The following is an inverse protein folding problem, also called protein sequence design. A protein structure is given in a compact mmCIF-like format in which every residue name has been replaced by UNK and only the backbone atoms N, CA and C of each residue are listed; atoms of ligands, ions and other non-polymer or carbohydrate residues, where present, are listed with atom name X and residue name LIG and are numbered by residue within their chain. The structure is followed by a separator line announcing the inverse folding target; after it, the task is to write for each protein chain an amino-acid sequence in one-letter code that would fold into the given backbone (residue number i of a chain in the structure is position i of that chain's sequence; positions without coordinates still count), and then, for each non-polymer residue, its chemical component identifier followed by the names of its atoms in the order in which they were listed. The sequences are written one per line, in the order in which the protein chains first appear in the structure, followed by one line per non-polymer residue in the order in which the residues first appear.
data_IF_373705553829
#
_entry.id   IF_373705553829
#
_cell.length_a   1.000
_cell.length_b   1.000
_cell.length_c   1.000
_cell.angle_alpha   90.00
_cell.angle_beta   90.00
_cell.angle_gamma   90.00
#
_symmetry.space_group_name_H-M   'P 1'
#
loop_
_entity.id
_entity.type
_entity.pdbx_description
1 polymer ?
#
# COMPACT_ATOMS: atom_id res chain seq x y z
N UNK A 1 7.23 -49.14 -66.11
CA UNK A 1 7.65 -48.61 -65.27
C UNK A 1 7.21 -48.59 -64.12
N UNK A 2 7.80 -49.87 -63.45
CA UNK A 2 8.08 -49.99 -62.07
C UNK A 2 8.05 -49.41 -60.95
N UNK A 3 8.00 -49.43 -59.27
CA UNK A 3 7.78 -50.91 -58.87
C UNK A 3 6.63 -50.69 -57.82
N UNK A 4 5.77 -51.08 -57.25
CA UNK A 4 5.89 -53.03 -56.73
C UNK A 4 6.67 -52.19 -55.27
N UNK A 5 5.52 -52.15 -54.42
CA UNK A 5 6.18 -52.95 -53.10
C UNK A 5 4.33 -53.60 -52.14
N UNK A 6 4.09 -54.61 -52.54
CA UNK A 6 3.35 -55.35 -51.00
C UNK A 6 4.83 -56.15 -50.44
N UNK A 7 4.12 -56.16 -49.18
CA UNK A 7 4.47 -57.30 -48.35
C UNK A 7 3.96 -57.50 -46.64
N UNK A 8 3.16 -57.32 -46.08
CA UNK A 8 2.58 -58.41 -44.95
C UNK A 8 3.56 -59.17 -44.28
N UNK A 9 3.40 -59.68 -42.67
CA UNK A 9 3.05 -59.18 -41.26
C UNK A 9 4.12 -60.79 -40.71
N UNK A 10 4.57 -60.01 -39.67
CA UNK A 10 5.44 -61.34 -38.38
C UNK A 10 4.76 -60.85 -37.01
N UNK A 11 3.96 -61.40 -36.46
CA UNK A 11 4.34 -62.12 -35.50
C UNK A 11 4.81 -62.20 -34.40
N UNK A 12 3.83 -61.48 -33.64
CA UNK A 12 3.22 -62.78 -31.80
C UNK A 12 4.84 -63.17 -31.37
N UNK A 13 6.00 -62.60 -30.60
CA UNK A 13 6.53 -63.58 -29.62
C UNK A 13 6.18 -63.31 -28.00
N UNK A 14 5.31 -64.19 -27.84
CA UNK A 14 4.70 -64.16 -26.13
C UNK A 14 6.60 -64.66 -25.77
N UNK A 15 6.92 -64.17 -24.74
CA UNK A 15 7.91 -65.37 -23.90
C UNK A 15 7.17 -65.04 -22.75
N UNK A 16 6.84 -66.25 -22.29
CA UNK A 16 6.11 -66.87 -20.58
C UNK A 16 7.58 -66.52 -19.93
N UNK A 17 7.24 -66.56 -18.40
CA UNK A 17 7.97 -66.70 -17.56
C UNK A 17 8.97 -66.05 -16.57
N UNK A 18 9.97 -65.30 -16.09
CA UNK A 18 9.44 -65.89 -14.25
C UNK A 18 8.85 -65.30 -13.28
N UNK A 19 8.26 -65.53 -11.94
CA UNK A 19 7.87 -65.22 -10.90
C UNK A 19 8.89 -64.68 -10.20
N UNK A 20 9.27 -63.93 -9.99
CA UNK A 20 9.65 -63.47 -8.86
C UNK A 20 8.66 -62.52 -7.69
N UNK A 21 7.75 -63.31 -7.01
CA UNK A 21 7.09 -62.37 -6.07
C UNK A 21 8.41 -62.07 -4.63
N UNK A 22 8.48 -61.16 -4.93
CA UNK A 22 9.34 -60.11 -3.95
C UNK A 22 8.37 -59.98 -2.23
N UNK A 23 8.71 -60.58 -2.01
CA UNK A 23 7.90 -61.11 -0.58
C UNK A 23 7.81 -60.12 0.05
N UNK A 24 6.46 -59.26 0.53
CA UNK A 24 6.03 -58.34 1.86
C UNK A 24 6.73 -58.99 2.79
N UNK A 25 7.47 -58.07 4.19
CA UNK A 25 8.42 -58.56 5.41
C UNK A 25 6.92 -58.36 6.05
N UNK A 26 6.41 -59.52 6.37
CA UNK A 26 6.15 -59.74 8.08
C UNK A 26 6.79 -58.79 9.16
N UNK A 27 5.73 -57.78 9.45
CA UNK A 27 5.85 -57.42 10.54
C UNK A 27 5.92 -58.12 12.12
N UNK A 28 7.52 -58.21 12.03
CA UNK A 28 7.75 -59.61 13.40
C UNK A 28 7.51 -57.87 14.22
N UNK A 29 6.33 -58.39 15.47
CA UNK A 29 6.07 -57.42 16.89
C UNK A 29 7.66 -57.68 17.38
N UNK A 30 8.36 -56.60 16.96
CA UNK A 30 9.70 -56.65 18.00
C UNK A 30 8.89 -55.69 19.16
N UNK A 31 9.16 -56.01 20.13
CA UNK A 31 8.77 -55.21 21.87
C UNK A 31 9.67 -54.13 21.77
N UNK A 32 9.06 -52.99 22.57
CA UNK A 32 9.29 -51.63 22.51
C UNK A 32 10.67 -52.00 23.32
N UNK A 33 11.68 -51.13 23.15
CA UNK A 33 12.92 -50.21 23.83
C UNK A 33 12.31 -49.27 24.72
N UNK A 34 11.80 -48.92 25.89
CA UNK A 34 11.46 -48.31 27.28
C UNK A 34 13.05 -46.79 26.55
N UNK A 35 11.99 -45.77 26.28
CA UNK A 35 11.85 -44.45 25.98
C UNK A 35 13.37 -44.05 27.29
N UNK A 36 14.26 -43.09 27.64
CA UNK A 36 15.06 -42.95 28.44
C UNK A 36 14.54 -41.69 29.20
N UNK A 37 14.71 -41.66 30.84
CA UNK A 37 14.10 -40.60 31.82
C UNK A 37 14.11 -39.68 31.01
N UNK A 38 13.26 -38.83 31.36
CA UNK A 38 13.13 -37.61 31.18
C UNK A 38 14.24 -36.63 32.34
N UNK A 39 14.87 -35.35 32.11
CA UNK A 39 15.10 -35.00 33.47
C UNK A 39 14.02 -34.36 34.32
N UNK A 40 14.17 -34.05 35.71
CA UNK A 40 13.68 -33.22 36.57
C UNK A 40 12.65 -31.76 35.63
N UNK A 41 11.76 -31.76 35.50
CA UNK A 41 11.06 -30.11 35.25
C UNK A 41 11.69 -29.55 36.54
N UNK A 42 12.36 -28.48 36.89
CA UNK A 42 12.71 -27.54 37.35
C UNK A 42 11.19 -26.80 37.52
N UNK A 43 10.24 -26.93 39.05
CA UNK A 43 9.54 -25.69 38.57
C UNK A 43 9.66 -23.93 38.61
N UNK A 44 8.69 -23.74 37.55
CA UNK A 44 9.17 -22.22 37.19
C UNK A 44 8.73 -21.24 38.88
N UNK A 45 9.52 -20.36 38.90
CA UNK A 45 9.60 -19.82 40.16
C UNK A 45 8.16 -18.88 39.89
N UNK A 46 7.20 -19.28 41.04
CA UNK A 46 5.76 -18.69 41.38
C UNK A 46 6.05 -17.46 41.77
N UNK A 47 5.80 -16.29 40.82
CA UNK A 47 5.47 -15.23 41.53
C UNK A 47 4.60 -15.21 42.14
N UNK A 48 4.81 -14.53 43.83
CA UNK A 48 3.27 -13.98 44.57
C UNK A 48 3.77 -12.48 44.38
N UNK A 49 2.16 -12.40 43.79
CA UNK A 49 1.70 -10.96 43.18
C UNK A 49 1.48 -10.93 44.81
N UNK A 50 2.64 -10.39 45.74
CA UNK A 50 2.33 -9.31 46.85
C UNK A 50 1.35 -8.40 46.35
N UNK A 51 -0.16 -7.87 46.83
CA UNK A 51 -0.97 -7.11 46.71
C UNK A 51 -0.71 -6.42 48.21
N UNK A 52 0.25 -5.28 48.15
CA UNK A 52 0.73 -4.47 48.82
C UNK A 52 1.69 -3.66 48.88
N UNK A 53 1.66 -2.94 47.30
CA UNK A 53 2.04 -1.74 47.33
C UNK A 53 1.16 -0.74 46.43
N UNK A 54 0.01 -0.06 46.93
CA UNK A 54 -0.37 0.88 45.99
C UNK A 54 -1.16 2.02 46.72
N UNK A 55 -1.18 1.64 47.97
CA UNK A 55 -1.12 2.78 48.83
C UNK A 55 -0.48 4.28 49.52
N UNK A 56 0.39 4.00 48.77
CA UNK A 56 0.90 5.23 49.14
C UNK A 56 1.89 6.76 48.16
N UNK A 57 1.12 6.39 47.05
CA UNK A 57 0.91 7.26 45.75
C UNK A 57 -0.02 8.52 45.42
N UNK A 58 -1.36 8.12 46.77
CA UNK A 58 -1.77 9.36 46.15
C UNK A 58 -2.50 10.02 47.08
N UNK A 59 -1.17 10.57 47.78
CA UNK A 59 -1.06 11.41 48.88
C UNK A 59 -0.40 12.71 48.76
N UNK A 60 0.10 13.34 46.85
CA UNK A 60 0.32 14.13 46.75
C UNK A 60 -0.52 15.32 45.21
N UNK A 61 -1.72 15.03 45.56
CA UNK A 61 -2.51 15.60 44.67
C UNK A 61 -3.98 16.40 44.94
N UNK A 62 -3.63 17.00 45.58
CA UNK A 62 -4.46 18.08 46.70
C UNK A 62 -3.99 19.33 46.76
N UNK A 63 -2.87 19.30 47.09
CA UNK A 63 -2.24 20.87 47.37
C UNK A 63 -1.64 21.65 46.15
N UNK A 64 -1.83 20.85 45.19
CA UNK A 64 -0.98 22.19 43.91
C UNK A 64 -2.36 23.35 42.89
N UNK A 65 -3.31 22.79 43.68
CA UNK A 65 -4.68 23.75 42.73
C UNK A 65 -5.18 24.58 43.87
N UNK A 66 -4.33 24.74 44.63
CA UNK A 66 -4.95 26.17 45.49
C UNK A 66 -4.51 27.56 45.82
N UNK A 67 -3.58 27.87 44.85
CA UNK A 67 -2.47 28.70 44.97
C UNK A 67 -2.78 29.73 43.94
N UNK A 68 -3.54 29.17 42.43
CA UNK A 68 -4.01 30.11 41.26
C UNK A 68 -5.18 31.36 41.46
N UNK A 69 -5.45 31.25 42.35
CA UNK A 69 -6.97 31.84 42.76
C UNK A 69 -6.76 33.22 43.90
N UNK A 70 -5.70 34.01 43.37
CA UNK A 70 -5.70 35.33 44.78
C UNK A 70 -5.03 36.03 43.69
N UNK A 71 -5.16 36.62 42.71
CA UNK A 71 -4.55 37.86 41.86
C UNK A 71 -3.62 37.85 40.82
N UNK A 72 -3.54 38.41 39.64
CA UNK A 72 -3.89 40.63 39.77
C UNK A 72 -4.85 40.87 38.77
N UNK A 73 -5.94 40.84 39.28
CA UNK A 73 -6.82 41.81 38.65
C UNK A 73 -6.26 43.09 39.31
N UNK A 74 -5.63 43.85 38.37
CA UNK A 74 -4.93 45.08 38.91
C UNK A 74 -3.81 45.15 37.31
N UNK A 75 -3.98 46.20 36.66
CA UNK A 75 -3.75 47.47 36.19
C UNK A 75 -2.65 46.90 35.13
N UNK A 76 -2.90 46.81 33.80
CA UNK A 76 -2.67 47.46 32.80
C UNK A 76 -3.02 48.45 31.75
N UNK A 77 -3.05 49.74 31.92
CA UNK A 77 -3.58 50.29 30.44
C UNK A 77 -2.50 50.14 29.48
N UNK A 78 -2.75 49.20 28.60
CA UNK A 78 -1.87 49.12 28.05
C UNK A 78 -2.83 50.19 27.24
N UNK A 79 -2.69 50.96 26.37
CA UNK A 79 -3.14 51.64 25.22
C UNK A 79 -3.02 50.45 23.68
N UNK A 80 -3.87 49.85 23.54
CA UNK A 80 -4.02 48.84 22.49
C UNK A 80 -4.11 49.91 21.09
N UNK A 81 -3.08 50.97 20.29
CA UNK A 81 -3.34 51.08 19.15
C UNK A 81 -3.55 49.92 18.50
N UNK A 82 -4.59 49.43 17.96
CA UNK A 82 -5.13 49.04 16.81
C UNK A 82 -4.82 49.59 15.72
N UNK A 83 -3.44 48.79 15.07
CA UNK A 83 -3.13 48.95 13.66
C UNK A 83 -3.88 48.07 12.89
N UNK A 84 -5.23 48.86 12.42
CA UNK A 84 -6.34 48.03 11.10
C UNK A 84 -4.92 47.23 10.09
N UNK A 85 -4.78 46.31 10.48
CA UNK A 85 -3.94 45.34 9.36
C UNK A 85 -5.20 44.59 8.19
N UNK A 86 -5.60 45.49 7.86
CA UNK A 86 -7.08 44.94 6.96
C UNK A 86 -6.49 43.07 6.34
N UNK A 87 -7.09 42.55 6.81
CA UNK A 87 -6.53 41.22 6.05
C UNK A 87 -7.12 40.73 4.91
N UNK A 88 -6.37 41.85 4.00
CA UNK A 88 -6.64 41.53 2.37
C UNK A 88 -6.65 39.69 2.18
N UNK A 89 -7.91 39.14 2.28
CA UNK A 89 -7.75 37.46 1.66
C UNK A 89 -7.43 37.80 0.05
N UNK A 90 -6.67 36.67 -0.13
CA UNK A 90 -6.40 36.57 -1.60
C UNK A 90 -7.52 36.39 -2.60
N UNK A 91 -8.63 36.31 -2.08
CA UNK A 91 -9.92 36.44 -2.76
C UNK A 91 -10.22 38.00 -3.02
N UNK A 92 -10.17 38.96 -2.27
CA UNK A 92 -10.72 40.34 -2.64
C UNK A 92 -9.34 41.00 -3.04
N UNK A 93 -8.21 40.36 -3.32
CA UNK A 93 -7.06 41.14 -4.91
C UNK A 93 -7.85 40.28 -6.22
N UNK A 94 -8.49 39.86 -6.17
CA UNK A 94 -9.14 39.09 -7.80
C UNK A 94 -10.42 39.64 -7.81
N UNK A 95 -11.21 40.66 -7.09
CA UNK A 95 -12.33 41.46 -7.62
C UNK A 95 -12.22 42.82 -8.16
N UNK A 96 -11.30 43.46 -7.88
CA UNK A 96 -10.70 44.75 -8.75
C UNK A 96 -10.47 44.31 -9.92
N UNK A 97 -9.41 43.04 -10.25
CA UNK A 97 -9.11 42.88 -11.46
C UNK A 97 -10.05 42.79 -12.24
N UNK A 98 -11.26 42.24 -12.29
CA UNK A 98 -12.28 42.16 -12.93
C UNK A 98 -12.99 42.62 -13.78
N UNK A 99 -13.11 43.62 -12.46
CA UNK A 99 -14.20 45.04 -12.92
C UNK A 99 -13.57 46.18 -13.90
N UNK A 100 -11.98 46.33 -13.77
CA UNK A 100 -11.52 47.58 -14.95
C UNK A 100 -11.75 46.80 -16.31
N UNK A 101 -12.54 45.49 -16.30
CA UNK A 101 -12.39 44.87 -18.49
C UNK A 101 -14.04 44.96 -18.64
N UNK A 102 -14.64 45.54 -18.04
CA UNK A 102 -16.53 45.91 -18.00
C UNK A 102 -16.84 47.04 -18.51
N UNK A 103 -16.16 47.99 -18.50
CA UNK A 103 -16.29 49.50 -19.04
C UNK A 103 -15.70 50.26 -19.96
N UNK A 104 -15.92 49.86 -21.04
CA UNK A 104 -15.94 50.75 -21.99
C UNK A 104 -16.78 50.55 -23.52
N UNK A 105 -17.57 50.70 -23.38
CA UNK A 105 -18.87 50.40 -24.05
C UNK A 105 -19.12 52.19 -24.74
N UNK A 106 -18.22 52.64 -25.95
CA UNK A 106 -19.06 53.60 -26.84
C UNK A 106 -17.63 53.76 -27.78
N UNK A 107 -18.05 53.27 -29.02
CA UNK A 107 -17.72 53.53 -30.56
C UNK A 107 -16.64 53.57 -30.87
N UNK A 108 -15.95 52.99 -31.90
CA UNK A 108 -15.51 53.30 -33.18
C UNK A 108 -14.79 52.54 -33.89
N UNK A 109 -15.35 51.28 -34.95
CA UNK A 109 -14.89 51.04 -36.06
C UNK A 109 -14.25 51.70 -36.71
N UNK A 110 -13.21 51.65 -37.35
CA UNK A 110 -12.57 50.63 -38.07
C UNK A 110 -10.84 50.12 -37.97
N UNK A 111 -10.47 49.27 -38.19
CA UNK A 111 -9.77 47.85 -38.36
C UNK A 111 -9.01 47.32 -36.60
N UNK A 112 -8.90 45.98 -37.49
CA UNK A 112 -8.52 44.87 -36.36
C UNK A 112 -6.84 44.85 -36.87
N UNK A 113 -6.06 45.54 -35.78
CA UNK A 113 -4.79 45.36 -35.63
C UNK A 113 -4.44 43.81 -35.45
N UNK A 114 -3.95 43.75 -36.80
CA UNK A 114 -3.37 42.23 -36.90
C UNK A 114 -2.22 42.40 -35.62
N UNK A 115 -2.62 41.56 -34.45
CA UNK A 115 -1.77 40.78 -34.04
C UNK A 115 -1.17 39.75 -34.78
N UNK A 116 -0.07 39.85 -34.93
CA UNK A 116 1.42 39.10 -35.56
C UNK A 116 1.49 38.22 -34.41
N UNK A 117 0.55 36.92 -34.49
CA UNK A 117 1.24 35.85 -33.04
C UNK A 117 2.29 35.58 -33.60
N UNK A 118 3.66 35.97 -33.92
CA UNK A 118 4.64 35.94 -33.09
C UNK A 118 5.31 33.83 -33.30
N UNK A 119 5.37 33.32 -34.33
CA UNK A 119 5.55 32.10 -34.29
C UNK A 119 6.90 32.16 -33.02
N UNK A 120 6.64 31.86 -32.48
CA UNK A 120 8.01 31.18 -31.72
C UNK A 120 8.16 29.90 -31.72
N UNK A 121 9.39 29.60 -32.35
CA UNK A 121 10.16 28.24 -32.91
C UNK A 121 11.11 27.83 -31.64
N UNK A 122 10.73 27.51 -30.39
CA UNK A 122 11.58 26.56 -29.80
C UNK A 122 12.14 25.37 -30.45
N UNK A 123 13.21 25.30 -30.74
CA UNK A 123 14.37 24.47 -31.36
C UNK A 123 14.05 23.56 -30.29
N UNK A 124 13.24 22.53 -30.05
CA UNK A 124 13.15 21.08 -29.38
C UNK A 124 14.44 20.02 -30.12
N UNK A 125 15.72 20.07 -29.70
CA UNK A 125 16.28 19.31 -29.96
C UNK A 125 15.30 18.22 -29.70
N UNK A 126 15.02 16.63 -30.69
CA UNK A 126 14.67 16.18 -30.75
C UNK A 126 14.82 15.20 -29.26
N UNK A 127 14.03 15.10 -28.56
CA UNK A 127 14.52 13.93 -27.34
C UNK A 127 14.63 12.59 -28.04
N UNK A 128 15.62 11.94 -28.21
CA UNK A 128 15.39 10.44 -28.17
C UNK A 128 14.18 9.90 -27.87
N UNK A 129 13.73 9.17 -28.83
CA UNK A 129 12.27 8.88 -28.57
C UNK A 129 12.84 6.75 -27.13
N UNK A 130 12.32 7.77 -25.95
CA UNK A 130 13.02 5.97 -25.68
C UNK A 130 11.88 5.12 -25.96
N UNK A 131 12.43 4.35 -27.24
CA UNK A 131 11.71 2.83 -27.30
C UNK A 131 11.84 2.39 -25.71
N UNK A 132 10.40 2.68 -25.73
CA UNK A 132 9.76 1.42 -24.14
C UNK A 132 10.26 0.13 -24.68
N UNK A 133 11.56 -0.13 -24.58
CA UNK A 133 12.32 -1.35 -24.31
C UNK A 133 10.90 -2.20 -23.56
N UNK A 134 10.13 -2.76 -23.73
CA UNK A 134 9.63 -3.57 -22.82
C UNK A 134 10.72 -4.54 -22.70
N UNK A 135 10.96 -4.60 -20.95
CA UNK A 135 11.55 -5.65 -20.91
C UNK A 135 10.54 -6.45 -20.30
N UNK A 136 10.54 -7.76 -21.36
CA UNK A 136 10.09 -8.92 -21.31
C UNK A 136 10.33 -9.93 -20.38
N UNK A 137 10.16 -9.22 -19.26
CA UNK A 137 10.07 -10.28 -18.39
C UNK A 137 8.94 -11.60 -18.97
N UNK A 138 9.01 -12.60 -19.60
CA UNK A 138 8.62 -13.53 -19.60
C UNK A 138 8.43 -14.76 -18.41
N UNK A 139 7.81 -13.91 -17.16
CA UNK A 139 7.51 -14.67 -16.26
C UNK A 139 6.42 -15.43 -16.90
N UNK A 140 5.71 -16.66 -17.18
CA UNK A 140 4.82 -17.27 -17.84
C UNK A 140 4.06 -17.75 -16.18
N UNK A 141 3.46 -17.00 -16.26
CA UNK A 141 2.24 -16.96 -15.22
C UNK A 141 1.43 -17.83 -15.99
N UNK A 142 1.42 -18.90 -14.74
CA UNK A 142 0.10 -20.14 -15.09
C UNK A 142 -1.46 -19.08 -13.98
N UNK A 143 -1.79 -18.42 -14.91
CA UNK A 143 -2.52 -17.00 -14.19
C UNK A 143 -3.61 -17.67 -13.70
N UNK A 144 -3.92 -16.82 -12.65
CA UNK A 144 -5.18 -16.63 -12.15
C UNK A 144 -6.03 -15.30 -12.59
N UNK A 145 -7.22 -15.80 -12.12
CA UNK A 145 -7.87 -14.18 -12.84
C UNK A 145 -7.32 -13.19 -12.26
N UNK A 146 -7.37 -11.94 -13.58
CA UNK A 146 -6.40 -10.46 -13.42
C UNK A 146 -7.73 -9.45 -13.38
N UNK A 147 -7.42 -8.55 -12.29
CA UNK A 147 -9.07 -7.37 -12.32
C UNK A 147 -8.71 -6.60 -13.19
N UNK A 148 -9.66 -6.29 -13.95
CA UNK A 148 -9.97 -5.37 -14.77
C UNK A 148 -9.18 -3.74 -14.23
N UNK A 149 -8.49 -2.94 -14.94
CA UNK A 149 -8.40 -1.86 -15.26
C UNK A 149 -9.35 -1.07 -14.45
N UNK A 150 -9.42 0.06 -13.33
CA UNK A 150 -10.09 0.93 -13.28
C UNK A 150 -9.90 2.31 -13.27
N UNK A 151 -9.88 3.58 -13.66
CA UNK A 151 -9.37 4.73 -13.17
C UNK A 151 -9.82 5.61 -12.44
N UNK A 152 -8.77 5.80 -11.21
CA UNK A 152 -8.85 6.12 -9.85
C UNK A 152 -9.75 7.62 -9.74
N UNK A 153 -10.28 7.93 -9.14
CA UNK A 153 -11.34 8.77 -8.91
C UNK A 153 -9.93 10.23 -8.40
N UNK A 154 -10.15 11.29 -9.04
CA UNK A 154 -8.99 12.11 -8.87
C UNK A 154 -9.13 12.54 -7.42
N UNK A 155 -8.15 12.72 -6.28
CA UNK A 155 -8.33 13.12 -4.86
C UNK A 155 -8.28 11.70 -4.38
N UNK A 156 -8.76 10.85 -4.74
CA UNK A 156 -8.88 9.73 -3.96
C UNK A 156 -7.31 9.02 -3.69
N UNK A 157 -7.41 8.19 -2.48
CA UNK A 157 -6.37 7.65 -2.23
C UNK A 157 -5.92 6.30 -3.50
N UNK A 158 -6.55 6.05 -4.58
CA UNK A 158 -6.69 5.26 -5.54
C UNK A 158 -5.72 5.83 -6.65
N UNK A 159 -5.63 7.29 -6.52
CA UNK A 159 -5.56 7.92 -7.87
C UNK A 159 -3.95 8.27 -7.21
N UNK A 160 -3.50 8.94 -5.95
CA UNK A 160 -1.93 8.94 -4.70
C UNK A 160 -1.34 7.47 -5.69
N UNK A 161 -1.99 6.53 -5.14
CA UNK A 161 -1.55 4.87 -5.32
C UNK A 161 -1.12 4.70 -7.52
N UNK A 162 -2.07 5.58 -7.50
CA UNK A 162 -1.96 5.03 -9.44
C UNK A 162 -0.26 5.96 -9.47
N UNK A 163 -0.41 7.07 -9.29
CA UNK A 163 0.67 7.84 -9.71
C UNK A 163 2.35 7.27 -8.84
N UNK A 164 2.53 6.91 -7.36
CA UNK A 164 3.06 6.06 -6.80
C UNK A 164 3.33 4.41 -7.47
N UNK A 165 2.63 3.60 -8.37
CA UNK A 165 3.33 3.04 -8.82
C UNK A 165 3.61 3.32 -10.34
N UNK A 166 2.90 3.96 -10.76
CA UNK A 166 3.74 4.55 -12.27
C UNK A 166 5.16 5.19 -11.66
N UNK A 167 5.10 5.87 -10.53
CA UNK A 167 6.68 6.33 -10.52
C UNK A 167 7.61 5.48 -10.27
N UNK A 168 7.27 3.79 -9.96
CA UNK A 168 7.87 2.88 -9.53
C UNK A 168 7.76 1.76 -10.81
N UNK A 169 7.46 2.32 -12.09
CA UNK A 169 7.80 1.87 -13.46
C UNK A 169 6.56 0.46 -13.56
N UNK A 170 5.67 0.69 -12.68
CA UNK A 170 4.51 -0.45 -12.93
C UNK A 170 3.62 0.09 -13.63
N UNK A 171 2.73 -0.66 -14.40
CA UNK A 171 1.69 -0.27 -15.27
C UNK A 171 0.28 -0.54 -14.54
N UNK A 172 -0.40 0.05 -15.82
CA UNK A 172 -1.85 -0.18 -15.17
C UNK A 172 -2.45 -1.52 -14.83
N UNK A 173 -1.64 -2.81 -15.24
CA UNK A 173 -1.99 -3.91 -15.09
C UNK A 173 -1.42 -4.13 -13.60
N UNK A 174 -0.71 -3.67 -12.89
CA UNK A 174 -0.18 -3.59 -11.64
C UNK A 174 -0.90 -2.82 -10.82
N UNK A 175 -1.44 -1.77 -11.11
CA UNK A 175 -2.27 -0.81 -10.15
C UNK A 175 -3.58 -1.89 -10.14
N UNK A 176 -4.13 -2.13 -11.22
CA UNK A 176 -5.66 -3.34 -11.24
C UNK A 176 -5.79 -4.25 -10.47
N UNK A 177 -4.31 -5.25 -10.20
CA UNK A 177 -4.05 -5.64 -9.14
C UNK A 177 -4.01 -5.39 -7.76
N UNK A 178 -3.64 -4.11 -7.60
CA UNK A 178 -3.14 -3.09 -6.32
C UNK A 178 -4.57 -2.97 -6.34
N UNK A 179 -5.63 -2.69 -6.69
CA UNK A 179 -6.82 -2.28 -6.27
C UNK A 179 -7.49 -2.92 -5.75
N UNK A 180 -7.69 -4.24 -6.75
CA UNK A 180 -8.60 -5.62 -6.02
C UNK A 180 -7.69 -6.01 -4.75
N UNK A 181 -6.52 -6.23 -4.54
CA UNK A 181 -6.00 -6.58 -3.25
C UNK A 181 -6.40 -5.99 -2.29
N UNK A 182 -5.86 -4.11 -2.21
CA UNK A 182 -6.48 -3.30 -1.36
C UNK A 182 -8.06 -3.21 -1.08
N UNK A 183 -8.85 -3.41 -2.08
CA UNK A 183 -9.84 -3.45 -1.51
C UNK A 183 -10.82 -4.77 -0.88
N UNK A 184 -10.09 -5.83 -1.19
CA UNK A 184 -10.04 -6.93 0.32
C UNK A 184 -9.84 -6.53 1.49
N UNK A 185 -8.68 -6.12 1.02
CA UNK A 185 -7.77 -5.70 2.93
C UNK A 185 -8.61 -5.19 3.88
N UNK A 186 -8.96 -3.78 3.35
CA UNK A 186 -9.76 -2.67 3.73
C UNK A 186 -10.82 -1.66 3.61
N UNK A 187 -10.83 -1.74 1.63
CA UNK A 187 -11.52 -1.18 0.70
C UNK A 187 -11.20 -0.30 0.99
N UNK A 188 -10.04 0.46 1.04
CA UNK A 188 -9.11 1.57 0.93
C UNK A 188 -9.26 2.78 1.72
N UNK A 189 -9.93 2.38 2.99
CA UNK A 189 -9.71 3.02 3.91
C UNK A 189 -9.14 3.02 4.76
N UNK A 190 -8.28 4.95 4.87
CA UNK A 190 -7.23 5.33 5.78
C UNK A 190 -7.20 4.58 7.05
N UNK A 191 -8.28 4.68 7.57
CA UNK A 191 -8.85 4.31 8.83
C UNK A 191 -8.99 2.69 9.45
N UNK A 192 -9.02 2.09 8.51
CA UNK A 192 -9.36 0.53 8.43
C UNK A 192 -8.79 -0.06 9.51
N UNK A 193 -9.70 -0.64 11.09
CA UNK A 193 -8.85 -1.18 12.11
C UNK A 193 -9.50 -2.47 12.31
N UNK A 194 -8.78 -3.71 12.37
CA UNK A 194 -9.76 -4.65 12.54
C UNK A 194 -8.78 -4.94 13.66
N UNK A 195 -10.13 -5.34 15.36
CA UNK A 195 -9.61 -5.24 16.01
C UNK A 195 -9.01 -6.74 16.69
N UNK A 196 -9.66 -7.79 15.67
CA UNK A 196 -9.08 -9.07 16.41
C UNK A 196 -7.63 -9.40 15.78
N UNK A 197 -7.27 -8.33 14.75
CA UNK A 197 -5.54 -8.61 14.57
C UNK A 197 -4.51 -7.82 14.90
N UNK A 198 -5.70 -6.47 15.11
CA UNK A 198 -4.75 -5.29 15.68
C UNK A 198 -4.20 -4.65 14.08
N UNK A 199 -4.30 -5.10 12.70
CA UNK A 199 -4.10 -4.66 11.56
C UNK A 199 -5.14 -3.49 10.96
N UNK A 200 -3.91 -2.06 10.56
CA UNK A 200 -4.76 -0.71 10.06
C UNK A 200 -4.05 -0.50 8.66
N UNK A 201 -4.85 0.51 8.56
CA UNK A 201 -4.80 0.91 7.31
C UNK A 201 -5.16 0.21 6.44
N UNK A 202 -4.81 1.10 4.91
CA UNK A 202 -5.23 0.53 3.39
C UNK A 202 -4.52 -0.53 3.15
N UNK A 203 -2.75 -0.94 3.52
CA UNK A 203 -2.48 -1.83 3.16
C UNK A 203 -2.90 -3.04 4.31
N UNK A 204 -3.07 -3.01 5.37
CA UNK A 204 -3.36 -4.26 6.16
C UNK A 204 -2.48 -4.18 7.33
N UNK A 205 -1.88 -3.02 7.21
CA UNK A 205 -0.11 -3.61 8.07
C UNK A 205 -0.42 -4.10 9.79
N UNK A 206 0.55 -4.69 9.85
CA UNK A 206 0.56 -5.64 11.40
C UNK A 206 1.94 -5.11 12.12
N UNK A 207 2.13 -5.02 13.10
CA UNK A 207 1.37 -3.84 13.11
C UNK A 207 1.54 -2.52 12.65
N UNK A 208 0.17 -1.69 12.75
CA UNK A 208 0.18 -0.55 12.10
C UNK A 208 0.95 0.30 12.27
N UNK A 209 2.11 0.28 13.37
CA UNK A 209 2.95 1.04 13.49
C UNK A 209 4.45 1.04 12.43
N UNK A 210 4.54 0.02 11.83
CA UNK A 210 5.29 -0.62 11.03
C UNK A 210 5.49 1.12 9.81
N UNK A 211 4.37 1.39 9.84
CA UNK A 211 4.03 2.37 8.47
C UNK A 211 4.56 3.69 9.00
N UNK A 212 5.32 3.74 10.35
CA UNK A 212 5.81 5.25 10.84
C UNK A 212 7.60 4.92 9.91
N UNK A 213 7.85 4.13 9.36
CA UNK A 213 8.92 4.00 8.61
C UNK A 213 9.04 4.73 7.41
N UNK A 214 7.50 4.69 7.15
CA UNK A 214 7.55 5.76 5.31
C UNK A 214 7.22 7.25 6.02
N UNK A 215 6.85 7.47 7.42
CA UNK A 215 6.22 8.99 7.82
C UNK A 215 5.69 8.83 9.08
N UNK A 216 5.46 10.20 9.77
CA UNK A 216 5.46 9.75 11.52
C UNK A 216 3.83 10.22 11.19
N UNK A 217 3.12 10.79 10.02
CA UNK A 217 1.69 10.61 9.83
C UNK A 217 0.87 9.21 9.53
N UNK A 218 1.27 8.29 9.58
CA UNK A 218 1.46 7.35 8.95
C UNK A 218 -0.15 6.55 8.91
N UNK A 219 -0.82 7.16 10.82
CA UNK A 219 -1.93 6.81 11.11
C UNK A 219 -3.08 7.61 10.24
N UNK A 220 -2.98 8.92 9.64
CA UNK A 220 -3.79 9.34 8.92
C UNK A 220 -3.72 9.87 7.86
N UNK A 221 -2.34 9.42 7.28
CA UNK A 221 -2.73 9.84 5.91
C UNK A 221 -2.16 8.42 5.07
N UNK A 222 -3.11 8.76 3.92
CA UNK A 222 -3.01 7.69 2.95
C UNK A 222 -2.10 7.47 2.03
N UNK A 223 -1.17 8.51 1.94
CA UNK A 223 -0.11 8.81 0.71
C UNK A 223 1.24 7.91 1.78
N UNK A 224 1.42 8.30 3.12
CA UNK A 224 2.57 7.37 4.05
C UNK A 224 2.06 5.94 3.88
N UNK A 225 0.88 5.71 3.96
CA UNK A 225 0.34 4.09 4.38
C UNK A 225 0.51 3.39 3.21
N UNK A 226 -0.02 4.25 1.89
CA UNK A 226 -0.09 4.05 0.39
C UNK A 226 1.75 3.62 0.06
N UNK A 227 2.57 4.65 0.34
CA UNK A 227 4.48 4.70 0.35
C UNK A 227 4.76 3.41 0.86
N UNK A 228 4.32 2.98 2.11
CA UNK A 228 4.81 2.16 2.81
C UNK A 228 4.36 0.25 2.20
N UNK A 229 2.96 0.52 2.15
CA UNK A 229 2.51 -0.62 1.68
C UNK A 229 2.91 -1.08 0.12
N UNK A 230 3.20 -0.10 -0.71
CA UNK A 230 3.94 -0.26 -2.10
C UNK A 230 5.41 -0.73 -1.81
N UNK A 231 5.99 -0.18 -0.75
CA UNK A 231 7.32 -0.78 -0.78
C UNK A 231 7.11 -2.22 -0.46
N UNK A 232 6.50 -2.29 0.91
CA UNK A 232 6.06 -4.00 1.40
C UNK A 232 6.08 -4.72 0.01
N UNK A 233 4.91 -4.77 -0.97
CA UNK A 233 4.81 -5.42 -2.31
C UNK A 233 5.92 -5.51 -2.85
N UNK A 234 6.65 -4.62 -3.56
CA UNK A 234 7.80 -4.88 -3.91
C UNK A 234 9.06 -5.58 -3.31
N UNK A 235 9.17 -5.51 -2.32
CA UNK A 235 10.08 -6.19 -1.45
C UNK A 235 9.58 -7.79 -1.12
N UNK A 236 8.64 -7.87 -0.88
CA UNK A 236 8.04 -9.39 -0.80
C UNK A 236 7.77 -10.04 -1.79
N UNK A 237 6.64 -9.48 -2.94
CA UNK A 237 5.92 -10.32 -4.01
C UNK A 237 6.13 -9.22 -5.68
N UNK A 238 7.77 -8.60 -5.23
CA UNK A 238 7.97 -8.22 -6.29
C UNK A 238 7.10 -7.11 -7.22
N UNK A 239 5.94 -7.57 -7.32
CA UNK A 239 4.75 -6.47 -7.85
C UNK A 239 3.52 -7.03 -7.19
N UNK A 240 2.27 -5.75 -7.10
CA UNK A 240 1.01 -5.81 -7.44
C UNK A 240 0.51 -7.44 -7.56
N UNK A 241 0.70 -7.44 -8.80
CA UNK A 241 0.21 -8.66 -9.20
C UNK A 241 0.49 -9.84 -8.83
N UNK A 242 1.79 -10.16 -8.36
CA UNK A 242 2.45 -10.76 -7.74
C UNK A 242 1.75 -11.58 -6.09
N UNK A 243 1.65 -9.71 -5.55
CA UNK A 243 0.93 -9.94 -4.16
C UNK A 243 -0.56 -10.65 -4.48
N UNK A 244 -1.07 -9.83 -5.49
CA UNK A 244 -2.79 -10.19 -5.85
C UNK A 244 -2.93 -12.26 -5.88
N UNK A 245 -1.76 -12.54 -6.99
CA UNK A 245 -1.93 -13.93 -6.95
C UNK A 245 -1.78 -14.54 -6.04
N UNK A 246 -0.69 -14.28 -4.53
CA UNK A 246 -0.08 -14.68 -3.46
C UNK A 246 -1.54 -15.19 -2.72
N UNK A 247 -2.12 -13.41 -2.34
CA UNK A 247 -3.26 -13.62 -2.00
C UNK A 247 -4.89 -13.94 -2.48
N UNK A 248 -4.65 -14.53 -3.52
CA UNK A 248 -5.72 -15.48 -4.05
C UNK A 248 -5.63 -16.94 -3.41
N UNK A 249 -4.22 -17.67 -3.68
CA UNK A 249 -4.19 -18.75 -3.27
C UNK A 249 -4.00 -18.90 -1.55
N UNK A 250 -3.65 -18.18 -0.55
CA UNK A 250 -3.71 -18.25 0.52
C UNK A 250 -4.36 -17.25 1.45
N UNK A 251 -5.19 -16.56 1.03
CA UNK A 251 -5.66 -15.93 1.41
C UNK A 251 -5.64 -14.51 2.34
N UNK A 252 -4.07 -13.85 2.11
CA UNK A 252 -3.02 -13.28 2.78
C UNK A 252 -1.89 -12.66 1.72
N UNK A 253 -1.51 -11.81 2.00
CA UNK A 253 -0.25 -11.13 0.98
C UNK A 253 0.56 -10.10 2.29
#
# INVERSE_FOLDING_TARGET
MTSGNERYPTRRARRHEVAARSARPVAVAASSPSAPPSPPRKPAPRWSRRRGVVGAFAAFAVLGFVVAYIGPTGLALAQASVDDESQVSLYASGLDDVQSRAGDESAADPEPAALDRGNYTVYVKPKPTPTPQASTSTSSSSGGWRPPFVTPDPGSAQAIAYDMVLARGWGDDQFACLVALWKKESGWRVNAYNAGSGAYGIPQALPGSKMASAGADWETNPATQIAWGLGYIGGRYGSPCGAWDHSQRTGWY
#
